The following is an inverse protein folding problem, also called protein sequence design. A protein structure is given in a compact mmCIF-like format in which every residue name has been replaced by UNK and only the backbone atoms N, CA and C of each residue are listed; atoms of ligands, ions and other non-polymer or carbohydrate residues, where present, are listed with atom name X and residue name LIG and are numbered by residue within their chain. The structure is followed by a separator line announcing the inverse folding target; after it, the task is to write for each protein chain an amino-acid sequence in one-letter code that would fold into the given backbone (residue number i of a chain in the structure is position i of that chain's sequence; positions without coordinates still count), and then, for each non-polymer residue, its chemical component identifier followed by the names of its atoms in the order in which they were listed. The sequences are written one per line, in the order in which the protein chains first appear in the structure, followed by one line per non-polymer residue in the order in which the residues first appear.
data_IF_811950464257
#
_entry.id   IF_811950464257
#
_cell.length_a   1.000
_cell.length_b   1.000
_cell.length_c   1.000
_cell.angle_alpha   90.00
_cell.angle_beta   90.00
_cell.angle_gamma   90.00
#
_symmetry.space_group_name_H-M   'P 1'
#
loop_
_entity.id
_entity.type
_entity.pdbx_description
1 polymer ?
#
# COMPACT_ATOMS: atom_id res chain seq x y z
N UNK A 1 -3.53 28.01 34.67
CA UNK A 1 -5.06 27.40 33.96
C UNK A 1 -5.10 25.98 35.01
N UNK A 2 -5.88 26.38 36.31
CA UNK A 2 -6.15 25.59 37.66
C UNK A 2 -7.31 24.39 37.02
N UNK A 3 -7.36 23.38 37.53
CA UNK A 3 -7.94 22.17 36.99
C UNK A 3 -9.90 22.47 37.12
N UNK A 4 -9.58 23.49 38.25
CA UNK A 4 -11.02 23.81 38.37
C UNK A 4 -11.40 24.59 36.91
N UNK A 5 -10.86 25.38 36.18
CA UNK A 5 -10.93 25.70 35.03
C UNK A 5 -10.98 24.94 33.55
N UNK A 6 -10.00 24.10 33.85
CA UNK A 6 -10.16 23.26 32.86
C UNK A 6 -11.62 22.21 32.95
N UNK A 7 -11.92 21.44 34.09
CA UNK A 7 -13.09 20.90 34.72
C UNK A 7 -14.75 21.83 34.16
N UNK A 8 -14.55 23.18 34.53
CA UNK A 8 -15.53 23.92 33.73
C UNK A 8 -15.76 23.95 32.35
N UNK A 9 -14.42 24.25 32.01
CA UNK A 9 -14.38 24.43 30.35
C UNK A 9 -15.09 23.25 29.86
N UNK A 10 -14.37 21.62 30.31
CA UNK A 10 -14.57 20.93 29.56
C UNK A 10 -16.32 20.41 29.35
N UNK A 11 -16.95 20.77 30.82
CA UNK A 11 -18.22 20.54 31.09
C UNK A 11 -19.49 21.51 30.04
N UNK A 12 -18.95 22.79 29.96
CA UNK A 12 -19.15 23.50 28.87
C UNK A 12 -19.06 23.01 27.67
N UNK A 13 -18.06 22.20 27.18
CA UNK A 13 -17.78 21.80 26.10
C UNK A 13 -18.98 20.19 25.35
N UNK A 14 -19.36 20.29 26.75
CA UNK A 14 -20.16 18.87 27.14
C UNK A 14 -21.53 19.02 26.77
N UNK A 15 -21.91 20.26 27.24
CA UNK A 15 -23.42 21.04 27.45
C UNK A 15 -23.65 21.71 26.32
N UNK A 16 -22.97 22.19 25.79
CA UNK A 16 -23.14 22.82 24.09
C UNK A 16 -23.24 21.65 22.86
N UNK A 17 -24.55 22.19 23.01
CA UNK A 17 -25.21 21.47 21.73
C UNK A 17 -24.19 21.14 20.30
N UNK A 18 -24.10 20.29 19.52
CA UNK A 18 -23.28 20.01 18.72
C UNK A 18 -23.68 20.68 17.58
N UNK A 19 -22.76 21.30 16.54
CA UNK A 19 -23.34 22.24 15.38
C UNK A 19 -24.18 20.97 14.54
N UNK A 20 -24.77 21.76 13.66
CA UNK A 20 -26.20 21.05 12.99
C UNK A 20 -24.94 20.52 11.76
N UNK A 21 -24.80 19.15 11.76
CA UNK A 21 -23.89 18.24 10.85
C UNK A 21 -24.21 19.37 9.20
N UNK A 22 -23.22 19.97 8.75
CA UNK A 22 -23.24 20.40 7.42
C UNK A 22 -22.88 19.40 6.35
N UNK A 23 -22.46 18.29 6.68
CA UNK A 23 -22.41 17.39 5.53
C UNK A 23 -24.24 16.47 5.57
N UNK A 24 -24.47 16.86 4.29
CA UNK A 24 -25.69 15.62 3.76
C UNK A 24 -25.46 14.64 3.70
N UNK A 25 -25.40 13.99 4.26
CA UNK A 25 -25.24 12.43 4.84
C UNK A 25 -25.62 11.87 3.68
N UNK A 26 -27.64 12.06 3.05
CA UNK A 26 -28.31 11.55 2.30
C UNK A 26 -27.48 11.80 0.67
N UNK A 27 -27.50 12.79 0.27
CA UNK A 27 -26.52 13.68 -0.70
C UNK A 27 -25.44 13.10 -0.55
N UNK A 28 -24.53 12.57 0.21
CA UNK A 28 -22.97 11.80 -0.27
C UNK A 28 -23.79 10.27 -0.62
N UNK A 29 -24.57 9.95 -0.34
CA UNK A 29 -25.18 8.59 0.21
C UNK A 29 -25.98 8.11 -1.56
N UNK A 30 -26.46 9.52 -2.04
CA UNK A 30 -26.96 9.03 -3.18
C UNK A 30 -25.94 9.59 -4.76
N UNK A 31 -25.09 10.42 -3.88
CA UNK A 31 -24.03 10.34 -5.14
C UNK A 31 -23.39 9.15 -5.46
N UNK A 32 -22.81 8.78 -4.02
CA UNK A 32 -22.33 7.28 -4.24
C UNK A 32 -23.03 6.19 -5.04
N UNK A 33 -24.34 5.83 -4.60
CA UNK A 33 -25.19 5.11 -5.54
C UNK A 33 -25.40 5.37 -7.09
N UNK A 34 -25.31 6.32 -7.37
CA UNK A 34 -25.51 7.13 -8.80
C UNK A 34 -25.03 6.54 -9.57
N UNK A 35 -23.42 6.75 -9.08
CA UNK A 35 -21.69 6.54 -9.82
C UNK A 35 -21.68 5.08 -9.68
N UNK A 36 -22.61 4.70 -8.67
CA UNK A 36 -22.74 2.53 -9.19
C UNK A 36 -23.65 2.20 -10.04
N UNK A 37 -24.42 2.58 -10.06
CA UNK A 37 -25.33 2.06 -10.71
C UNK A 37 -25.09 2.31 -12.03
N UNK A 38 -24.50 3.96 -12.41
CA UNK A 38 -23.79 4.15 -13.96
C UNK A 38 -23.25 3.39 -14.42
N UNK A 39 -22.62 2.76 -13.60
CA UNK A 39 -21.42 1.69 -14.10
C UNK A 39 -21.69 0.24 -14.27
N UNK A 40 -22.97 -0.08 -13.71
CA UNK A 40 -23.40 -1.65 -13.69
C UNK A 40 -24.63 -1.27 -15.20
N UNK A 41 -25.17 -0.38 -15.55
CA UNK A 41 -25.85 0.03 -16.62
C UNK A 41 -24.75 -0.26 -18.11
N UNK A 42 -23.38 0.35 -18.04
CA UNK A 42 -22.41 0.27 -18.98
C UNK A 42 -22.64 -0.96 -19.00
N UNK A 43 -21.83 -1.96 -18.12
CA UNK A 43 -21.69 -3.60 -18.69
C UNK A 43 -22.73 -4.72 -19.02
N UNK A 44 -23.88 -4.15 -18.69
CA UNK A 44 -25.00 -4.64 -19.07
C UNK A 44 -25.16 -4.81 -20.65
N UNK A 45 -24.93 -3.32 -21.07
CA UNK A 45 -25.19 -3.08 -22.76
C UNK A 45 -24.15 -3.09 -23.47
N UNK A 46 -22.99 -3.24 -23.08
CA UNK A 46 -21.95 -3.95 -24.29
C UNK A 46 -21.64 -5.20 -23.93
N UNK A 47 -22.58 -6.52 -23.59
CA UNK A 47 -22.42 -7.51 -23.70
C UNK A 47 -23.46 -8.20 -25.06
N UNK A 48 -24.57 -7.24 -24.67
CA UNK A 48 -25.68 -7.54 -26.00
C UNK A 48 -25.64 -7.45 -27.18
N UNK A 49 -24.61 -6.40 -28.01
CA UNK A 49 -24.00 -6.41 -28.81
C UNK A 49 -23.48 -7.38 -30.34
N UNK A 50 -22.73 -8.49 -29.08
CA UNK A 50 -21.72 -9.67 -30.14
C UNK A 50 -22.40 -11.16 -30.03
N UNK A 51 -23.67 -11.81 -30.03
CA UNK A 51 -24.50 -12.76 -30.04
C UNK A 51 -24.83 -12.91 -31.57
N UNK A 52 -24.79 -12.33 -32.54
CA UNK A 52 -25.93 -12.18 -33.70
C UNK A 52 -25.04 -12.48 -34.90
N UNK A 53 -23.92 -12.46 -35.22
CA UNK A 53 -23.45 -13.19 -36.67
C UNK A 53 -22.19 -14.35 -36.25
N UNK A 54 -22.36 -15.58 -36.99
CA UNK A 54 -21.41 -16.53 -36.86
C UNK A 54 -22.02 -17.99 -36.33
N UNK A 55 -23.07 -18.25 -37.37
CA UNK A 55 -23.25 -19.74 -37.67
C UNK A 55 -22.52 -20.49 -38.69
N UNK A 56 -22.30 -21.62 -38.71
CA UNK A 56 -21.55 -22.43 -39.53
C UNK A 56 -20.52 -22.63 -40.49
N UNK A 57 -19.79 -23.30 -40.28
CA UNK A 57 -19.06 -24.08 -41.46
C UNK A 57 -17.68 -25.20 -40.71
N UNK A 58 -17.58 -26.70 -41.03
CA UNK A 58 -16.33 -27.10 -41.03
C UNK A 58 -16.09 -28.34 -39.50
N UNK A 59 -17.22 -29.49 -40.09
CA UNK A 59 -16.36 -30.72 -39.26
C UNK A 59 -15.21 -31.07 -40.50
N UNK A 60 -14.00 -31.74 -39.88
CA UNK A 60 -13.35 -32.56 -40.16
C UNK A 60 -12.06 -32.75 -39.60
N UNK A 61 -12.11 -34.30 -38.85
CA UNK A 61 -10.74 -35.08 -38.72
C UNK A 61 -9.28 -34.22 -38.28
N UNK A 62 -9.07 -34.51 -37.59
CA UNK A 62 -7.85 -34.13 -36.78
C UNK A 62 -7.96 -35.37 -35.80
N UNK A 63 -7.33 -36.58 -35.60
CA UNK A 63 -7.08 -37.91 -34.68
C UNK A 63 -5.81 -37.21 -34.42
N UNK A 64 -5.74 -36.44 -32.87
CA UNK A 64 -4.07 -36.24 -32.52
C UNK A 64 -3.86 -37.28 -31.69
N UNK A 65 -2.76 -38.03 -32.21
CA UNK A 65 -1.85 -39.20 -31.29
C UNK A 65 -1.82 -38.86 -29.91
N UNK A 66 -2.05 -39.43 -28.69
CA UNK A 66 -1.63 -39.01 -27.51
C UNK A 66 -0.03 -38.81 -27.40
N UNK A 67 0.50 -37.62 -26.74
CA UNK A 67 1.88 -37.00 -26.51
C UNK A 67 2.13 -38.28 -25.35
N UNK A 68 3.27 -38.77 -25.81
CA UNK A 68 3.75 -39.88 -24.59
C UNK A 68 3.73 -38.95 -23.57
N UNK A 69 3.76 -40.26 -22.16
CA UNK A 69 3.67 -39.32 -20.77
C UNK A 69 5.16 -39.17 -20.38
N UNK A 70 5.34 -37.51 -20.05
CA UNK A 70 6.59 -37.21 -19.73
C UNK A 70 7.00 -38.10 -18.39
N UNK A 71 8.70 -38.43 -18.69
CA UNK A 71 9.19 -39.23 -17.87
C UNK A 71 9.18 -38.66 -16.34
N UNK A 72 8.71 -39.57 -15.06
CA UNK A 72 9.30 -38.79 -13.76
C UNK A 72 10.39 -38.19 -13.46
N UNK A 73 9.98 -37.19 -12.92
CA UNK A 73 11.14 -35.82 -12.80
C UNK A 73 10.89 -36.03 -11.14
N UNK A 74 12.24 -36.95 -10.86
CA UNK A 74 12.39 -37.55 -9.15
C UNK A 74 12.22 -35.45 -8.63
N UNK A 75 12.00 -35.53 -7.03
CA UNK A 75 11.78 -34.54 -6.58
C UNK A 75 13.00 -33.71 -6.03
N UNK A 76 12.72 -32.36 -6.80
CA UNK A 76 14.63 -31.42 -6.44
C UNK A 76 14.73 -31.31 -5.41
N UNK A 77 15.56 -31.81 -4.54
CA UNK A 77 15.36 -31.60 -3.01
C UNK A 77 15.27 -29.79 -2.70
N UNK A 78 14.22 -29.79 -1.24
CA UNK A 78 14.15 -28.39 -0.70
C UNK A 78 15.54 -27.51 -1.44
N UNK A 79 15.38 -26.39 -1.99
CA UNK A 79 16.22 -25.48 -2.34
C UNK A 79 16.37 -24.58 -0.61
N UNK A 80 17.29 -24.95 -0.23
CA UNK A 80 17.44 -24.37 1.39
C UNK A 80 17.45 -22.66 0.67
N UNK A 81 16.51 -21.55 1.03
CA UNK A 81 15.86 -20.23 0.47
C UNK A 81 17.57 -19.92 1.42
N UNK A 82 18.35 -18.90 0.53
CA UNK A 82 19.34 -18.11 0.56
C UNK A 82 19.07 -17.44 2.28
N UNK A 83 20.35 -17.72 2.96
CA UNK A 83 20.01 -17.01 4.06
C UNK A 83 20.13 -15.37 3.97
N UNK A 84 18.84 -14.61 4.23
CA UNK A 84 18.94 -12.83 3.48
C UNK A 84 19.69 -12.52 4.57
N UNK A 85 20.72 -11.37 4.27
CA UNK A 85 21.00 -10.67 5.33
C UNK A 85 20.29 -9.95 5.83
N UNK A 86 20.24 -9.42 7.07
CA UNK A 86 19.67 -8.62 7.48
C UNK A 86 19.49 -7.12 6.91
N UNK A 87 18.77 -6.29 6.71
CA UNK A 87 18.74 -5.01 6.25
C UNK A 87 19.29 -4.39 7.55
N UNK A 88 20.38 -3.27 6.52
CA UNK A 88 20.81 -2.59 7.64
C UNK A 88 19.93 -1.39 8.24
N UNK A 89 20.73 -1.34 9.80
CA UNK A 89 19.47 -0.55 10.78
C UNK A 89 19.43 0.73 10.53
N UNK A 90 20.16 1.66 9.17
CA UNK A 90 20.36 2.83 9.31
C UNK A 90 19.58 3.23 8.16
N UNK A 91 18.27 2.39 7.52
CA UNK A 91 17.51 2.87 6.45
C UNK A 91 16.14 2.39 7.15
N UNK A 92 15.43 3.83 7.16
CA UNK A 92 14.37 4.06 7.81
C UNK A 92 12.94 3.20 7.33
N UNK A 93 13.42 3.02 5.57
CA UNK A 93 12.19 2.37 5.36
C UNK A 93 12.48 0.80 4.56
N UNK A 94 12.07 -0.32 5.44
CA UNK A 94 12.26 -1.65 5.03
C UNK A 94 11.02 -2.26 5.00
N UNK A 95 10.94 -2.69 3.96
CA UNK A 95 9.99 -4.05 3.68
C UNK A 95 10.53 -5.51 4.30
N UNK A 96 8.81 -5.88 4.55
CA UNK A 96 8.86 -7.39 4.84
C UNK A 96 8.49 -8.14 3.69
N UNK A 97 8.11 -8.19 2.69
CA UNK A 97 7.67 -8.89 1.51
C UNK A 97 7.68 -7.99 0.18
N UNK A 98 7.85 -8.68 -0.53
CA UNK A 98 7.73 -7.70 -2.38
C UNK A 98 7.01 -9.39 -3.09
N UNK A 99 6.29 -8.14 -4.51
CA UNK A 99 5.67 -9.03 -5.10
C UNK A 99 6.60 -9.57 -5.94
N UNK A 100 6.24 -11.37 -6.49
CA UNK A 100 7.12 -11.73 -7.25
C UNK A 100 6.54 -11.43 -8.86
N UNK A 101 5.18 -11.30 -9.06
CA UNK A 101 4.37 -11.19 -10.21
C UNK A 101 3.13 -10.27 -9.86
N UNK A 102 2.91 -9.54 -10.61
CA UNK A 102 1.94 -8.49 -10.94
C UNK A 102 0.76 -8.33 -11.96
N UNK A 103 -0.65 -8.74 -11.97
CA UNK A 103 -1.70 -8.62 -12.56
C UNK A 103 -0.58 -7.27 -14.08
N UNK A 104 -1.46 -7.22 -14.72
CA UNK A 104 -1.09 -6.13 -16.24
C UNK A 104 -1.20 -5.16 -15.92
N UNK A 105 -2.65 -4.48 -15.23
CA UNK A 105 -2.87 -3.41 -15.14
C UNK A 105 -2.05 -2.41 -13.96
N UNK A 106 -1.59 -3.20 -13.05
CA UNK A 106 -0.52 -2.64 -12.18
C UNK A 106 1.09 -2.37 -13.00
N UNK A 107 1.19 -0.91 -12.98
CA UNK A 107 2.53 -0.14 -12.87
C UNK A 107 3.37 -0.14 -11.93
N UNK A 108 3.26 0.02 -11.10
CA UNK A 108 4.50 0.19 -10.04
C UNK A 108 4.02 -0.50 -9.16
N UNK A 109 5.33 -0.29 -7.81
CA UNK A 109 4.66 -0.67 -6.78
C UNK A 109 5.76 0.29 -5.83
N UNK A 110 4.73 0.28 -4.47
CA UNK A 110 5.56 1.66 -3.13
C UNK A 110 5.68 0.53 -2.32
N UNK A 111 6.29 1.34 -0.90
CA UNK A 111 6.46 0.87 0.05
C UNK A 111 6.53 2.13 1.02
N UNK A 112 5.45 1.28 2.23
CA UNK A 112 5.34 2.67 3.46
C UNK A 112 5.91 1.64 4.49
N UNK A 113 6.02 2.42 6.00
CA UNK A 113 6.65 1.83 7.16
C UNK A 113 5.99 3.12 7.85
N UNK A 114 5.30 2.47 9.38
CA UNK A 114 5.06 3.43 10.08
C UNK A 114 3.82 3.21 10.71
N UNK A 115 2.99 4.51 11.35
CA UNK A 115 1.38 4.04 11.92
C UNK A 115 0.42 2.99 11.42
N UNK A 116 0.40 3.23 9.93
CA UNK A 116 -0.38 2.13 8.61
C UNK A 116 0.07 0.92 8.34
N UNK A 117 1.10 0.81 9.22
CA UNK A 117 1.96 -0.55 9.34
C UNK A 117 3.10 -1.05 8.13
N UNK A 118 3.45 -1.29 8.20
CA UNK A 118 4.89 -2.15 7.06
C UNK A 118 3.75 -2.46 5.58
N UNK A 119 4.15 -1.78 4.76
CA UNK A 119 3.63 -2.48 3.73
C UNK A 119 4.32 -2.41 2.18
N UNK A 120 3.88 -3.26 1.34
CA UNK A 120 3.65 -2.71 -0.24
C UNK A 120 2.79 -2.54 -0.77
N UNK A 121 2.94 -1.66 -1.51
CA UNK A 121 1.57 -1.27 -2.56
C UNK A 121 1.58 -1.69 -3.90
N UNK A 122 1.05 -2.73 -4.52
CA UNK A 122 0.88 -2.58 -5.94
C UNK A 122 -0.29 -1.76 -6.84
N UNK A 123 0.32 -0.59 -7.50
CA UNK A 123 -0.59 0.28 -8.07
C UNK A 123 -0.81 0.14 -9.14
N UNK A 124 -1.68 0.94 -10.46
CA UNK A 124 -1.98 1.01 -11.26
C UNK A 124 -2.26 2.47 -11.82
N UNK A 125 -2.63 2.77 -12.65
CA UNK A 125 -3.05 3.75 -13.18
C UNK A 125 -4.69 4.81 -13.25
N UNK A 126 -4.97 5.73 -13.21
CA UNK A 126 -5.82 6.49 -13.21
C UNK A 126 -6.75 7.20 -12.21
N UNK A 127 -7.80 7.37 -11.90
CA UNK A 127 -8.47 7.87 -10.83
C UNK A 127 -9.02 7.39 -9.93
N UNK A 128 -9.11 5.82 -10.46
CA UNK A 128 -9.58 4.31 -9.21
C UNK A 128 -8.44 3.61 -9.60
N UNK A 129 -7.23 3.96 -9.43
CA UNK A 129 -5.95 3.00 -10.10
C UNK A 129 -6.19 1.39 -8.99
N UNK A 130 -6.78 0.57 -9.71
CA UNK A 130 -6.18 -0.81 -9.21
C UNK A 130 -5.13 -0.68 -8.27
N UNK A 131 -5.32 -1.61 -6.98
CA UNK A 131 -4.62 -1.59 -5.79
C UNK A 131 -4.24 -3.09 -5.28
N UNK A 132 -3.08 -3.57 -5.34
CA UNK A 132 -3.20 -4.73 -3.68
C UNK A 132 -2.29 -4.01 -2.75
N UNK A 133 -2.53 -4.21 -1.90
CA UNK A 133 -1.96 -4.04 -0.50
C UNK A 133 -1.07 -5.11 -0.03
N UNK A 134 0.05 -5.36 0.03
CA UNK A 134 0.56 -6.94 0.85
C UNK A 134 1.05 -6.03 2.03
N UNK A 135 0.57 -6.64 3.48
CA UNK A 135 1.27 -6.43 4.47
C UNK A 135 1.64 -7.60 5.23
N UNK A 136 2.46 -7.50 6.66
CA UNK A 136 2.96 -8.68 7.32
C UNK A 136 2.87 -8.24 8.35
N UNK A 137 2.60 -9.05 9.24
CA UNK A 137 1.96 -8.86 10.97
C UNK A 137 2.94 -10.30 11.57
N UNK A 138 3.36 -9.60 12.41
CA UNK A 138 4.10 -10.80 13.74
C UNK A 138 3.48 -11.87 14.17
N UNK A 139 1.89 -11.75 14.03
CA UNK A 139 0.31 -12.54 14.68
C UNK A 139 -0.16 -12.51 13.49
N UNK A 140 -1.43 -13.60 13.88
CA UNK A 140 -2.98 -13.63 13.13
C UNK A 140 -2.97 -12.02 13.60
N UNK A 141 -3.67 -10.86 12.69
CA UNK A 141 -4.40 -10.28 13.11
C UNK A 141 -5.87 -10.55 13.62
N UNK A 142 -7.08 -9.58 14.07
CA UNK A 142 -8.16 -9.68 14.14
C UNK A 142 -8.70 -10.03 12.49
N UNK A 143 -10.15 -10.41 12.49
CA UNK A 143 -10.61 -10.68 11.30
C UNK A 143 -11.25 -9.12 10.95
N UNK A 144 -11.75 -8.26 11.41
CA UNK A 144 -12.34 -7.14 10.90
C UNK A 144 -11.11 -6.28 11.95
N UNK A 145 -10.12 -6.34 11.44
CA UNK A 145 -9.07 -5.46 12.40
C UNK A 145 -9.35 -3.78 12.62
N UNK A 146 -10.14 -3.42 10.98
CA UNK A 146 -9.96 -1.45 10.38
C UNK A 146 -11.58 -1.33 11.27
N UNK A 147 -12.01 -2.40 11.46
CA UNK A 147 -13.87 -2.38 11.72
C UNK A 147 -14.64 -1.43 11.21
N UNK A 148 -14.48 -1.95 9.66
CA UNK A 148 -14.61 -1.08 8.56
C UNK A 148 -15.27 -2.40 7.30
N UNK A 149 -15.75 -3.09 7.57
CA UNK A 149 -15.87 -4.73 6.75
C UNK A 149 -17.77 -4.27 6.97
N UNK A 150 -18.49 -3.76 7.55
CA UNK A 150 -19.61 -3.15 7.38
C UNK A 150 -20.67 -4.68 8.38
N UNK A 151 -19.94 -6.02 8.73
CA UNK A 151 -20.95 -6.75 9.22
C UNK A 151 -19.94 -7.85 9.83
N UNK A 152 -20.53 -8.94 10.51
CA UNK A 152 -20.08 -10.14 10.99
C UNK A 152 -18.95 -10.48 10.12
N UNK A 153 -17.60 -10.29 10.18
CA UNK A 153 -16.36 -11.49 9.42
C UNK A 153 -16.28 -12.46 9.04
N UNK A 154 -16.55 -13.35 8.50
CA UNK A 154 -16.06 -14.66 8.39
C UNK A 154 -14.75 -14.84 7.51
N UNK A 155 -14.73 -16.54 8.06
CA UNK A 155 -13.26 -17.09 7.24
C UNK A 155 -13.99 -17.71 5.54
N UNK A 156 -13.49 -17.71 4.69
CA UNK A 156 -13.62 -18.61 3.91
C UNK A 156 -12.33 -19.36 3.18
N UNK A 157 -11.79 -20.94 3.60
CA UNK A 157 -10.74 -21.47 3.61
C UNK A 157 -10.01 -21.39 2.02
N UNK A 158 -8.66 -21.44 1.73
CA UNK A 158 -8.45 -21.77 0.43
C UNK A 158 -6.96 -21.26 0.48
N UNK A 159 -6.34 -22.26 -0.44
CA UNK A 159 -4.88 -22.43 -0.78
C UNK A 159 -3.98 -21.64 -1.42
N UNK A 160 -2.99 -21.14 -0.91
CA UNK A 160 -1.77 -20.07 -1.12
C UNK A 160 -0.90 -20.44 -1.42
N UNK A 161 -1.01 -21.31 -2.61
CA UNK A 161 0.20 -22.13 -2.97
C UNK A 161 0.58 -23.73 -2.41
N UNK A 162 1.31 -23.55 -1.59
CA UNK A 162 1.49 -24.86 -0.63
C UNK A 162 1.22 -24.47 0.83
N UNK A 163 0.35 -22.95 0.79
CA UNK A 163 0.21 -22.99 2.39
C UNK A 163 -1.47 -22.74 3.00
N UNK A 164 -2.25 -23.09 3.86
CA UNK A 164 -3.62 -22.88 4.16
C UNK A 164 -3.62 -21.35 4.16
N UNK A 165 -4.68 -20.74 3.55
CA UNK A 165 -5.53 -19.28 3.75
C UNK A 165 -6.84 -19.40 3.89
N UNK A 166 -7.12 -18.03 4.33
CA UNK A 166 -8.43 -17.80 4.28
C UNK A 166 -8.70 -16.35 3.53
N UNK A 167 -9.97 -16.15 2.79
CA UNK A 167 -10.45 -14.83 2.48
C UNK A 167 -11.14 -14.38 3.67
N UNK A 168 -11.09 -13.16 3.99
CA UNK A 168 -12.05 -12.27 5.43
C UNK A 168 -12.96 -11.85 4.34
N UNK A 169 -14.35 -11.88 4.64
CA UNK A 169 -15.43 -11.37 3.89
C UNK A 169 -17.06 -11.10 5.14
N UNK A 170 -17.81 -10.60 4.60
CA UNK A 170 -18.84 -10.46 5.05
C UNK A 170 -20.14 -11.72 4.86
N UNK A 171 -20.07 -12.18 4.06
CA UNK A 171 -20.54 -12.98 3.05
C UNK A 171 -20.13 -14.48 2.64
N UNK A 172 -19.90 -15.48 2.73
CA UNK A 172 -19.07 -16.61 3.01
C UNK A 172 -19.42 -17.11 1.06
N UNK A 173 -20.27 -16.57 0.12
CA UNK A 173 -21.00 -16.77 -0.60
C UNK A 173 -20.20 -15.60 -1.59
N UNK A 174 -19.56 -14.89 -0.90
CA UNK A 174 -18.87 -14.00 -2.09
C UNK A 174 -17.66 -13.96 -1.67
N UNK A 175 -16.74 -14.36 -1.31
CA UNK A 175 -15.26 -14.15 -0.95
C UNK A 175 -14.63 -13.21 -1.06
N UNK A 176 -14.77 -12.75 -2.03
CA UNK A 176 -14.37 -11.21 -2.66
C UNK A 176 -14.40 -10.03 -2.13
N UNK A 177 -15.50 -10.16 -1.28
CA UNK A 177 -16.76 -8.96 -0.56
C UNK A 177 -16.96 -8.24 -1.27
N UNK A 178 -17.68 -7.87 -2.41
CA UNK A 178 -17.97 -6.68 -3.61
C UNK A 178 -16.66 -6.64 -4.17
N UNK A 179 -15.43 -7.09 -4.21
CA UNK A 179 -14.42 -6.73 -4.68
C UNK A 179 -12.98 -5.67 -3.78
N UNK A 180 -13.49 -5.77 -2.27
CA UNK A 180 -13.17 -4.94 -1.36
C UNK A 180 -12.33 -6.37 -0.70
N UNK A 181 -11.73 -7.33 -1.57
CA UNK A 181 -10.98 -8.28 -1.22
C UNK A 181 -9.69 -8.67 0.07
N UNK A 182 -9.90 -9.66 0.59
CA UNK A 182 -8.26 -9.45 1.97
C UNK A 182 -8.62 -10.81 2.09
N UNK A 183 -7.28 -11.45 1.50
CA UNK A 183 -6.60 -12.44 1.92
C UNK A 183 -5.29 -12.80 3.05
N UNK A 184 -5.69 -14.11 3.65
CA UNK A 184 -4.55 -14.00 4.32
C UNK A 184 -4.17 -15.35 4.65
N UNK A 185 -2.59 -15.67 4.63
CA UNK A 185 -2.11 -16.74 5.00
C UNK A 185 -1.32 -17.01 5.99
N UNK A 186 -0.53 -17.99 6.67
CA UNK A 186 0.93 -17.92 7.34
C UNK A 186 1.86 -17.95 6.53
N UNK A 187 3.13 -17.15 6.79
CA UNK A 187 4.30 -17.14 6.02
C UNK A 187 5.15 -18.17 6.43
N UNK A 188 6.28 -18.96 5.74
CA UNK A 188 6.93 -20.25 6.74
C UNK A 188 7.66 -19.68 7.57
N UNK A 189 8.00 -18.19 7.90
CA UNK A 189 9.06 -17.88 9.42
C UNK A 189 7.54 -17.67 10.43
N UNK A 190 6.09 -18.50 10.37
CA UNK A 190 5.67 -18.00 11.88
C UNK A 190 5.13 -16.79 11.36
N UNK A 191 4.97 -15.58 10.93
CA UNK A 191 4.20 -14.84 10.29
C UNK A 191 2.92 -14.63 9.57
N UNK A 192 2.08 -13.82 9.77
CA UNK A 192 1.37 -13.63 8.91
C UNK A 192 0.90 -12.55 7.75
N UNK A 193 1.02 -12.70 6.54
CA UNK A 193 0.43 -12.36 5.20
C UNK A 193 -0.82 -11.93 4.68
N UNK A 194 -1.08 -10.67 4.46
CA UNK A 194 -2.43 -10.18 4.36
C UNK A 194 -2.13 -9.34 2.88
N UNK A 195 -3.38 -9.67 2.00
CA UNK A 195 -3.38 -9.34 0.83
C UNK A 195 -4.48 -8.40 0.94
N UNK A 196 -4.63 -7.30 0.29
CA UNK A 196 -5.99 -6.22 0.41
C UNK A 196 -6.28 -5.50 -1.11
N UNK A 197 -7.32 -6.08 -1.82
CA UNK A 197 -7.40 -5.66 -3.26
C UNK A 197 -8.38 -4.54 -3.85
N UNK A 198 -8.13 -3.62 -4.18
CA UNK A 198 -9.16 -2.66 -4.32
C UNK A 198 -9.11 -1.95 -5.73
N UNK A 199 -10.80 -2.12 -6.50
CA UNK A 199 -10.59 -1.19 -7.94
C UNK A 199 -9.69 -2.17 -8.92
N UNK A 200 -9.72 -3.59 -8.28
CA UNK A 200 -9.35 -4.52 -9.51
C UNK A 200 -10.25 -5.40 -10.06
N UNK A 201 -10.64 -4.54 -11.24
CA UNK A 201 -11.64 -5.09 -12.46
C UNK A 201 -11.15 -6.23 -13.62
N UNK A 202 -10.60 -7.70 -12.91
CA UNK A 202 -10.12 -8.42 -13.61
C UNK A 202 -11.33 -9.67 -13.65
N UNK A 203 -10.71 -10.32 -14.95
CA UNK A 203 -11.59 -11.81 -15.26
C UNK A 203 -11.11 -12.81 -13.99
N UNK A 204 -11.64 -13.88 -13.36
CA UNK A 204 -11.11 -14.81 -12.21
C UNK A 204 -10.30 -13.92 -10.91
N UNK A 205 -10.99 -12.54 -10.62
CA UNK A 205 -10.06 -12.00 -9.35
C UNK A 205 -9.50 -12.87 -8.50
N UNK A 206 -10.29 -13.63 -8.20
CA UNK A 206 -10.05 -14.53 -7.08
C UNK A 206 -8.44 -15.61 -7.26
N UNK A 207 -8.45 -16.50 -8.53
CA UNK A 207 -7.45 -17.05 -9.16
C UNK A 207 -5.89 -15.96 -9.24
N UNK A 208 -6.78 -14.90 -9.67
CA UNK A 208 -5.44 -13.66 -9.84
C UNK A 208 -4.41 -13.45 -8.60
N UNK A 209 -5.65 -12.83 -7.40
CA UNK A 209 -5.04 -12.88 -6.55
C UNK A 209 -4.15 -13.75 -5.46
N UNK A 210 -5.05 -15.04 -5.51
CA UNK A 210 -4.13 -16.47 -5.38
C UNK A 210 -2.73 -16.50 -5.86
N UNK A 211 -2.89 -16.19 -7.16
CA UNK A 211 -1.26 -16.34 -7.98
C UNK A 211 -0.32 -15.02 -7.10
N UNK A 212 -0.91 -13.80 -7.19
CA UNK A 212 -0.25 -12.86 -6.76
C UNK A 212 0.54 -13.53 -5.06
N UNK A 213 -0.60 -13.74 -4.22
CA UNK A 213 -0.23 -14.53 -3.18
C UNK A 213 0.78 -15.05 -3.16
N UNK A 214 0.85 -15.76 -4.10
CA UNK A 214 1.32 -17.36 -3.91
C UNK A 214 3.38 -17.15 -4.75
N UNK A 215 3.09 -15.85 -5.14
CA UNK A 215 4.45 -15.85 -6.10
C UNK A 215 4.86 -14.16 -4.74
N UNK A 216 4.73 -14.30 -3.42
CA UNK A 216 5.33 -13.16 -2.85
C UNK A 216 6.61 -14.01 -2.15
N UNK A 217 7.28 -13.35 -2.03
CA UNK A 217 8.67 -13.28 -1.19
C UNK A 217 8.78 -12.36 -0.14
N UNK A 218 8.78 -13.15 0.83
CA UNK A 218 9.17 -13.00 2.59
C UNK A 218 10.49 -13.01 2.86
N UNK A 219 11.22 -11.54 3.22
CA UNK A 219 12.52 -11.11 3.57
C UNK A 219 12.31 -9.40 4.11
N UNK A 220 13.17 -8.93 5.05
CA UNK A 220 13.63 -7.88 5.56
C UNK A 220 14.36 -7.50 4.60
N UNK A 221 13.99 -6.37 3.68
CA UNK A 221 14.30 -5.99 2.90
C UNK A 221 14.44 -4.03 2.89
N UNK A 222 15.57 -3.84 3.11
CA UNK A 222 15.85 -2.11 2.89
C UNK A 222 15.62 -1.77 1.44
N UNK A 223 14.84 -0.47 1.51
CA UNK A 223 14.21 -0.22 0.50
C UNK A 223 15.65 0.92 0.19
N UNK A 224 15.57 1.03 -1.12
CA UNK A 224 16.82 2.00 -1.57
C UNK A 224 15.65 3.41 -1.76
N UNK A 225 16.39 4.42 -1.08
CA UNK A 225 15.87 5.85 -1.11
C UNK A 225 16.86 6.65 -1.80
N UNK A 226 16.26 7.84 -2.24
CA UNK A 226 16.78 9.09 -3.29
C UNK A 226 17.30 9.84 -1.95
N UNK A 227 18.15 9.96 -1.22
CA UNK A 227 18.66 10.69 -0.02
C UNK A 227 19.77 10.03 0.52
N UNK A 228 20.76 10.64 1.32
CA UNK A 228 21.50 10.25 2.44
C UNK A 228 21.16 11.43 3.61
N UNK A 229 21.12 11.10 4.56
CA UNK A 229 21.15 11.92 5.90
C UNK A 229 22.23 11.58 6.89
N UNK A 230 23.12 13.04 7.10
CA UNK A 230 23.94 12.41 7.65
C UNK A 230 24.12 12.19 9.52
N UNK A 231 22.99 11.87 9.72
CA UNK A 231 22.52 11.98 11.00
C UNK A 231 21.08 12.78 11.44
N UNK A 232 20.02 12.13 12.15
CA UNK A 232 18.91 12.72 13.04
C UNK A 232 19.39 13.09 14.53
N UNK A 233 18.94 13.94 14.94
CA UNK A 233 18.25 14.27 16.61
C UNK A 233 18.06 12.66 16.90
N UNK A 234 18.79 12.71 18.11
CA UNK A 234 18.61 11.40 18.99
C UNK A 234 16.94 11.31 19.20
N UNK A 235 16.09 12.40 20.08
CA UNK A 235 14.88 12.47 20.02
C UNK A 235 13.78 11.87 18.88
N UNK A 236 14.23 11.92 17.24
CA UNK A 236 13.52 11.74 16.16
C UNK A 236 13.41 10.29 16.20
N UNK A 237 12.03 9.74 16.23
CA UNK A 237 11.42 8.67 15.87
C UNK A 237 10.54 8.40 14.96
N UNK A 238 10.29 7.24 13.63
CA UNK A 238 10.32 6.91 12.67
C UNK A 238 8.60 7.34 13.22
N UNK A 239 7.85 8.08 11.97
CA UNK A 239 6.73 8.33 12.14
C UNK A 239 6.02 7.80 11.40
N UNK A 240 5.65 7.95 10.18
CA UNK A 240 5.47 7.50 8.88
C UNK A 240 6.24 7.48 7.61
N UNK A 241 6.38 6.66 7.04
CA UNK A 241 7.94 6.85 5.54
C UNK A 241 6.66 5.77 4.35
N UNK A 242 6.62 6.95 3.58
CA UNK A 242 6.46 6.24 2.53
C UNK A 242 7.50 6.75 1.10
N UNK A 243 7.18 5.79 0.18
CA UNK A 243 7.84 5.75 -1.30
C UNK A 243 6.63 5.50 -2.27
N UNK A 244 6.45 6.87 -2.93
CA UNK A 244 5.09 6.29 -3.76
C UNK A 244 5.35 6.63 -5.60
N UNK A 245 4.64 6.47 -6.06
CA UNK A 245 4.95 6.15 -7.70
C UNK A 245 4.12 6.19 -8.67
N UNK A 246 3.27 8.15 -8.00
CA UNK A 246 1.63 7.96 -8.80
C UNK A 246 2.07 9.37 -9.44
N UNK A 247 2.54 9.40 -10.60
CA UNK A 247 3.22 10.05 -11.87
C UNK A 247 1.18 10.73 -12.05
N UNK A 248 0.32 9.93 -12.00
CA UNK A 248 -1.05 10.75 -13.01
C UNK A 248 -1.51 11.05 -11.65
N UNK A 249 -1.01 11.28 -10.32
CA UNK A 249 -1.63 11.97 -9.42
C UNK A 249 -0.73 13.60 -8.68
N UNK A 250 0.43 13.02 -8.80
CA UNK A 250 1.48 14.59 -8.58
C UNK A 250 2.38 14.74 -9.04
N UNK A 251 2.33 14.63 -10.64
CA UNK A 251 2.61 14.91 -11.85
C UNK A 251 4.22 14.50 -12.13
N UNK A 252 4.84 13.69 -10.88
CA UNK A 252 6.05 13.22 -10.72
C UNK A 252 6.33 11.96 -10.58
N UNK A 253 6.86 11.36 -10.97
CA UNK A 253 7.59 9.96 -11.15
C UNK A 253 7.04 8.88 -9.97
N UNK A 254 7.95 9.24 -8.89
CA UNK A 254 8.20 9.25 -7.78
C UNK A 254 8.04 10.30 -6.51
N UNK A 255 8.13 10.07 -4.96
CA UNK A 255 8.33 10.97 -4.33
C UNK A 255 8.25 10.15 -2.81
N UNK A 256 9.32 10.40 -2.47
CA UNK A 256 9.62 9.62 -0.94
C UNK A 256 9.03 11.01 -0.01
N UNK A 257 8.70 10.45 1.12
CA UNK A 257 8.29 11.64 2.17
C UNK A 257 8.65 10.64 3.81
N UNK A 258 9.53 11.32 4.32
CA UNK A 258 9.86 10.95 5.40
C UNK A 258 9.69 11.62 6.65
N UNK A 259 8.58 11.04 7.62
CA UNK A 259 8.17 11.55 8.73
C UNK A 259 8.61 11.11 9.90
N UNK A 260 9.23 11.81 10.65
CA UNK A 260 9.22 11.72 12.27
C UNK A 260 9.09 12.58 13.16
N UNK A 261 8.80 12.21 14.86
CA UNK A 261 7.83 12.46 15.43
C UNK A 261 9.09 12.55 16.49
N UNK A 262 9.23 14.16 17.39
CA UNK A 262 10.08 14.31 18.53
C UNK A 262 9.27 15.65 19.49
N UNK A 263 9.08 14.88 20.61
CA UNK A 263 8.47 15.79 21.28
C UNK A 263 6.93 16.19 21.42
N UNK A 264 6.05 15.60 20.70
CA UNK A 264 4.85 16.28 19.99
C UNK A 264 4.98 17.07 18.58
N UNK A 265 6.12 17.53 18.28
CA UNK A 265 6.53 17.72 16.57
C UNK A 265 6.19 16.89 15.86
N UNK A 266 6.43 17.21 14.55
CA UNK A 266 6.52 16.45 13.30
C UNK A 266 7.49 17.14 12.74
N UNK A 267 8.11 16.58 12.12
CA UNK A 267 9.30 17.01 11.08
C UNK A 267 9.19 15.94 9.75
N UNK A 268 8.61 17.08 8.68
CA UNK A 268 8.53 16.04 7.41
C UNK A 268 9.84 16.46 6.27
N UNK A 269 10.39 15.20 6.08
CA UNK A 269 11.53 15.33 4.55
C UNK A 269 10.37 14.89 3.51
N UNK A 270 10.48 15.86 2.47
CA UNK A 270 10.05 15.39 1.00
C UNK A 270 11.12 15.17 0.09
N UNK A 271 11.52 14.38 -0.74
CA UNK A 271 12.53 14.27 -2.11
C UNK A 271 11.58 14.03 -3.13
N UNK A 272 11.78 14.72 -3.97
CA UNK A 272 10.92 14.59 -5.24
C UNK A 272 11.57 15.14 -6.41
N UNK A 273 11.48 14.50 -7.64
CA UNK A 273 11.91 15.04 -9.30
C UNK A 273 11.12 16.46 -8.99
N UNK A 274 12.00 17.58 -9.51
CA UNK A 274 11.02 18.92 -10.04
C UNK A 274 9.43 18.71 -9.91
N UNK A 275 9.17 19.87 -9.78
CA UNK A 275 7.53 19.84 -9.69
C UNK A 275 6.57 19.47 -8.87
N UNK A 276 7.67 17.84 -7.72
CA UNK A 276 7.05 17.50 -6.79
C UNK A 276 6.52 18.50 -5.46
N UNK A 277 5.39 18.30 -4.76
CA UNK A 277 4.48 19.09 -3.58
C UNK A 277 6.00 18.76 -2.62
N UNK A 278 5.91 19.90 -1.86
CA UNK A 278 6.04 19.42 -0.16
C UNK A 278 5.47 18.52 0.53
N UNK A 279 5.25 17.95 1.21
CA UNK A 279 4.31 17.43 2.55
C UNK A 279 4.72 17.76 3.76
N UNK A 280 3.78 17.80 5.01
CA UNK A 280 4.16 17.84 6.09
C UNK A 280 3.57 19.18 6.68
N UNK A 281 3.41 19.40 7.67
CA UNK A 281 2.88 20.60 8.80
C UNK A 281 3.67 21.15 8.76
N UNK A 282 3.97 22.59 9.03
CA UNK A 282 5.15 24.00 8.82
C UNK A 282 5.22 24.66 7.51
N UNK A 283 6.04 25.41 7.67
CA UNK A 283 6.61 25.84 6.43
C UNK A 283 7.69 25.55 5.50
N UNK A 284 7.66 24.77 4.48
CA UNK A 284 9.03 24.13 4.02
C UNK A 284 10.01 25.22 3.71
N UNK A 285 10.75 24.68 3.89
CA UNK A 285 12.22 25.14 3.54
C UNK A 285 12.91 24.24 2.03
N UNK A 286 12.91 24.41 1.37
CA UNK A 286 13.57 23.52 0.48
C UNK A 286 15.08 24.03 -0.63
N UNK A 287 15.59 23.10 -0.94
CA UNK A 287 16.75 23.19 -1.88
C UNK A 287 16.51 22.02 -2.76
N UNK A 288 17.28 22.45 -4.11
CA UNK A 288 17.55 21.31 -5.31
C UNK A 288 19.05 21.39 -5.65
N UNK A 289 19.47 20.19 -5.69
CA UNK A 289 20.55 19.52 -6.02
C UNK A 289 20.47 18.04 -6.53
N UNK A 290 21.47 17.79 -7.73
CA UNK A 290 21.45 16.88 -8.30
C UNK A 290 19.94 16.25 -9.15
N UNK A 291 19.40 16.89 -9.23
CA UNK A 291 18.27 16.94 -10.19
C UNK A 291 16.87 16.71 -9.45
N UNK A 292 17.07 16.89 -7.83
CA UNK A 292 16.06 16.21 -7.14
C UNK A 292 15.35 17.89 -5.90
N UNK A 293 14.47 17.90 -5.66
CA UNK A 293 13.59 19.06 -4.85
C UNK A 293 14.11 18.20 -3.41
N UNK A 294 14.78 18.70 -2.38
CA UNK A 294 14.14 18.34 -1.07
C UNK A 294 13.98 19.14 -0.17
N UNK A 295 12.94 19.13 0.41
CA UNK A 295 12.09 19.87 1.47
C UNK A 295 11.53 19.38 2.91
N UNK A 296 12.42 20.35 3.99
CA UNK A 296 11.86 19.76 5.18
C UNK A 296 10.43 20.83 5.73
N UNK A 297 10.52 20.22 6.46
CA UNK A 297 8.97 21.06 7.12
C UNK A 297 8.75 20.77 8.28
N UNK A 298 8.72 21.12 9.74
CA UNK A 298 8.32 21.21 10.97
C UNK A 298 7.24 21.84 11.46
N UNK A 299 6.42 21.22 12.21
CA UNK A 299 5.37 22.26 12.85
C UNK A 299 5.38 23.46 13.90
N UNK A 300 6.26 22.69 15.14
CA UNK A 300 7.07 22.86 16.30
C UNK A 300 8.15 22.91 16.72
N UNK A 301 9.14 24.07 15.82
CA UNK A 301 10.56 23.95 15.84
C UNK A 301 11.39 23.77 17.05
N UNK A 302 10.69 24.59 18.11
CA UNK A 302 10.84 24.79 19.25
C UNK A 302 11.17 23.62 20.13
N UNK A 303 9.81 22.48 19.20
CA UNK A 303 9.65 21.24 20.45
C UNK A 303 10.41 19.74 19.49
N UNK A 304 11.20 20.00 18.78
CA UNK A 304 12.17 19.26 17.81
C UNK A 304 13.46 19.60 18.29
N UNK A 305 14.30 20.60 18.78
CA UNK A 305 15.48 21.26 19.08
C UNK A 305 16.19 21.98 17.96
N UNK A 306 15.59 21.28 16.78
CA UNK A 306 16.40 21.51 15.42
C UNK A 306 15.10 22.31 14.37
N UNK A 307 15.90 23.10 13.87
CA UNK A 307 15.17 23.64 12.70
C UNK A 307 14.95 23.67 11.47
N UNK A 308 14.04 23.69 10.23
CA UNK A 308 13.77 23.02 9.26
C UNK A 308 15.30 23.42 8.44
N UNK A 309 15.51 24.38 8.62
CA UNK A 309 17.21 24.97 7.59
C UNK A 309 18.02 23.71 8.17
N UNK A 310 18.38 23.65 9.46
CA UNK A 310 19.61 22.79 10.43
C UNK A 310 19.15 21.49 9.78
N UNK A 311 17.99 21.04 9.47
CA UNK A 311 17.39 19.50 9.57
C UNK A 311 17.89 19.50 7.61
N UNK A 312 17.74 20.38 7.30
CA UNK A 312 17.80 20.76 5.74
C UNK A 312 19.65 20.35 4.96
N UNK A 313 19.67 20.72 6.04
CA UNK A 313 21.50 21.25 5.69
C UNK A 313 22.33 20.16 6.04
N UNK A 314 21.62 18.44 6.76
CA UNK A 314 22.29 17.10 6.94
C UNK A 314 21.80 16.03 5.44
N UNK A 315 21.16 16.66 4.71
CA UNK A 315 20.13 15.88 3.82
C UNK A 315 21.04 16.39 2.40
N UNK A 316 21.75 15.20 1.89
CA UNK A 316 22.17 15.28 0.59
C UNK A 316 21.33 14.20 -0.71
N UNK A 317 20.74 15.37 -1.10
CA UNK A 317 19.79 14.11 -2.87
C UNK A 317 21.09 13.34 -3.49
N UNK A 318 20.50 12.16 -3.88
CA UNK A 318 21.52 11.34 -4.65
C UNK A 318 21.27 11.40 -6.30
N UNK A 319 20.03 11.68 -6.61
CA UNK A 319 20.09 11.67 -8.26
C UNK A 319 18.86 11.13 -8.60
N UNK A 320 18.00 10.98 -9.56
CA UNK A 320 16.54 10.73 -9.96
C UNK A 320 16.53 9.30 -10.86
N UNK A 321 18.19 8.50 -10.50
CA UNK A 321 17.94 7.07 -11.88
C UNK A 321 17.90 6.44 -9.57
N UNK A 322 16.96 5.51 -9.68
CA UNK A 322 16.14 4.57 -9.04
C UNK A 322 17.52 3.30 -8.74
N UNK A 323 18.21 3.20 -9.34
CA UNK A 323 19.56 2.46 -9.64
C UNK A 323 20.81 2.68 -8.75
N UNK A 324 20.81 3.92 -8.40
CA UNK A 324 21.91 4.66 -7.81
C UNK A 324 21.47 5.10 -6.00
N UNK A 325 20.04 4.63 -5.82
CA UNK A 325 19.72 4.77 -4.76
C UNK A 325 20.31 3.87 -3.27
N UNK A 326 20.21 4.52 -2.08
CA UNK A 326 20.96 3.89 -1.15
C UNK A 326 20.57 3.22 -0.12
N UNK A 327 20.35 1.92 0.07
CA UNK A 327 20.06 1.57 1.53
C UNK A 327 20.43 2.05 2.05
N UNK A 328 21.61 2.43 2.55
CA UNK A 328 22.29 3.35 3.76
C UNK A 328 21.59 4.50 3.67
N UNK A 329 20.37 5.32 4.44
CA UNK A 329 19.99 6.52 4.72
C UNK A 329 20.78 7.59 5.45
N UNK A 330 20.47 6.97 6.59
CA UNK A 330 21.31 7.43 8.44
C UNK A 330 22.37 7.56 8.77
N UNK A 331 23.70 8.00 8.13
CA UNK A 331 25.22 8.08 8.84
C UNK A 331 25.77 8.90 8.68
#
# INVERSE_FOLDING_TARGET
MTDHELATKLKELAETPAPPARIDLDRARRLGERRRRVRTTVLVVGCAALVTAGGLTAVSAFRTTPPAAPAAVLPKPPSVAPSVAPAPTDNPLVTKASFGWLPEPIKGVEYGAGEHGDYALAIGRGDLAPMIWLAVYDQEPALDRRHDMGGRAVRVPVRVGDRDGYWITTDARDPLNRGNSYLRWPTGDGRWAELNAYYLALPDLQQVLLRVAGEVTFANRAVPLPLHISGLPEAFRVADIALWRRPDQDGVPWRAVLQYSSNGALATITVSPPGGRADGLGKPVCTTKNGLRACVAIDKPQATGITSQELLSRITPIGPDESKWTPHVIG
#
